data_IF_027505941086
#
_entry.id   IF_027505941086
#
_cell.length_a   1.000
_cell.length_b   1.000
_cell.length_c   1.000
_cell.angle_alpha   90.00
_cell.angle_beta   90.00
_cell.angle_gamma   90.00
#
_symmetry.space_group_name_H-M   'P 1'
#
loop_
_entity.id
_entity.type
_entity.pdbx_description
1 polymer ?
#
# COMPACT_ATOMS: atom_id res chain seq x y z
N UNK A 1 -14.55 -6.98 21.80
CA UNK A 1 -14.47 -8.78 21.11
C UNK A 1 -13.16 -8.04 19.75
N UNK A 2 -12.40 -9.77 19.24
CA UNK A 2 -12.20 -9.02 18.48
C UNK A 2 -12.62 -8.92 17.03
N UNK A 3 -13.37 -9.29 16.75
CA UNK A 3 -14.37 -8.69 15.26
C UNK A 3 -14.77 -7.50 15.56
N UNK A 4 -15.40 -7.10 16.93
CA UNK A 4 -15.80 -5.38 16.54
C UNK A 4 -14.69 -4.40 15.90
N UNK A 5 -13.65 -4.88 16.68
CA UNK A 5 -11.98 -4.03 16.15
C UNK A 5 -12.23 -4.30 14.63
N UNK A 6 -12.27 -5.15 14.34
CA UNK A 6 -12.44 -5.25 12.81
C UNK A 6 -13.41 -4.41 12.01
N UNK A 7 -14.29 -4.57 12.49
CA UNK A 7 -15.49 -3.80 11.97
C UNK A 7 -15.01 -2.18 12.03
N UNK A 8 -14.75 -1.77 13.25
CA UNK A 8 -14.63 -0.38 12.90
C UNK A 8 -13.32 -0.36 12.39
N UNK A 9 -12.31 -0.99 11.98
CA UNK A 9 -11.20 -0.57 11.22
C UNK A 9 -11.43 -0.70 9.62
N UNK A 10 -12.68 -1.47 9.37
CA UNK A 10 -12.90 -1.62 8.03
C UNK A 10 -13.93 -0.32 7.75
N UNK A 11 -14.84 0.25 9.02
CA UNK A 11 -15.77 1.67 8.42
C UNK A 11 -14.38 2.32 8.35
N UNK A 12 -13.11 2.64 9.59
CA UNK A 12 -12.05 3.72 9.55
C UNK A 12 -11.57 4.03 7.93
N UNK A 13 -11.47 2.67 7.06
CA UNK A 13 -11.21 2.52 5.68
C UNK A 13 -12.40 2.96 4.67
N UNK A 14 -13.71 3.23 4.91
CA UNK A 14 -14.90 3.24 4.18
C UNK A 14 -15.41 2.42 4.01
N UNK A 15 -14.83 0.94 4.14
CA UNK A 15 -15.72 0.04 3.54
C UNK A 15 -17.18 0.14 4.25
N UNK A 16 -18.23 -0.75 2.93
CA UNK A 16 -19.16 -0.30 2.95
C UNK A 16 -20.06 -1.94 2.98
N UNK A 17 -19.60 -2.52 1.92
CA UNK A 17 -19.43 -3.67 1.39
C UNK A 17 -18.90 -4.84 1.60
N UNK A 18 -18.90 -6.12 1.54
CA UNK A 18 -18.58 -7.07 1.68
C UNK A 18 -18.31 -8.58 0.39
N UNK A 19 -17.77 -8.41 -0.57
CA UNK A 19 -16.45 -8.66 0.17
C UNK A 19 -15.56 -7.54 -0.50
N UNK A 20 -14.46 -6.96 0.44
CA UNK A 20 -13.87 -5.52 -0.11
C UNK A 20 -12.33 -5.96 0.75
N UNK A 21 -11.73 -5.35 -0.49
CA UNK A 21 -10.17 -5.87 -0.30
C UNK A 21 -9.01 -4.76 -0.48
N UNK A 22 -8.58 -4.54 0.78
CA UNK A 22 -7.64 -3.10 0.72
C UNK A 22 -6.01 -3.61 0.88
N UNK A 23 -5.34 -2.51 -0.54
CA UNK A 23 -4.30 -3.14 -0.52
C UNK A 23 -3.29 -1.97 -0.55
N UNK A 24 -2.35 -2.07 0.09
CA UNK A 24 -0.88 -1.15 0.82
C UNK A 24 -1.80 0.23 1.85
N UNK A 25 -2.60 -0.16 2.41
CA UNK A 25 -3.64 0.56 2.94
C UNK A 25 -4.22 1.96 2.38
N UNK A 26 -4.15 1.70 0.92
CA UNK A 26 -4.09 3.20 0.01
C UNK A 26 -5.56 2.59 -0.90
N UNK A 27 -5.11 1.77 -1.62
CA UNK A 27 -6.88 1.10 -2.14
C UNK A 27 -7.57 0.28 -1.89
N UNK A 28 -9.09 0.45 -2.15
CA UNK A 28 -10.14 -0.60 -1.95
C UNK A 28 -10.35 -1.22 -3.19
N UNK A 29 -10.20 -2.48 -3.16
CA UNK A 29 -11.28 -2.90 -4.14
C UNK A 29 -12.14 -3.94 -4.02
N UNK A 30 -13.59 -3.80 -4.55
CA UNK A 30 -14.78 -4.31 -4.04
C UNK A 30 -14.50 -5.68 -4.73
N UNK A 31 -15.18 -6.56 -3.89
CA UNK A 31 -15.07 -8.07 -4.40
C UNK A 31 -16.11 -7.97 -5.75
N UNK A 32 -15.96 -9.58 -6.08
CA UNK A 32 -16.56 -9.78 -7.42
C UNK A 32 -16.05 -9.45 -8.49
N UNK A 33 -14.80 -8.70 -7.98
CA UNK A 33 -13.63 -8.41 -9.52
C UNK A 33 -13.19 -9.59 -10.53
N UNK A 34 -12.96 -9.48 -11.70
CA UNK A 34 -12.18 -10.55 -12.54
C UNK A 34 -10.62 -10.51 -11.83
N UNK A 35 -10.13 -12.05 -12.30
CA UNK A 35 -8.67 -12.20 -12.04
C UNK A 35 -7.80 -11.05 -12.92
N UNK A 36 -8.21 -10.68 -13.70
CA UNK A 36 -7.50 -9.63 -14.51
C UNK A 36 -7.17 -8.48 -13.86
N UNK A 37 -8.45 -7.83 -13.09
CA UNK A 37 -8.77 -6.76 -12.46
C UNK A 37 -7.69 -6.74 -10.88
N UNK A 38 -7.50 -8.04 -10.29
CA UNK A 38 -7.18 -7.95 -9.24
C UNK A 38 -5.17 -8.18 -9.79
N UNK A 39 -5.10 -8.57 -11.03
CA UNK A 39 -3.81 -8.94 -11.00
C UNK A 39 -3.57 -7.69 -11.17
N UNK A 40 -3.80 -6.55 -11.90
CA UNK A 40 -3.68 -5.46 -12.42
C UNK A 40 -3.53 -4.54 -11.28
N UNK A 41 -4.36 -4.69 -10.31
CA UNK A 41 -4.15 -4.08 -9.04
C UNK A 41 -3.15 -4.15 -8.12
N UNK A 42 -2.54 -5.25 -7.80
CA UNK A 42 -1.52 -5.77 -7.50
C UNK A 42 -0.46 -5.46 -8.04
N UNK A 43 -0.10 -5.67 -9.22
CA UNK A 43 1.03 -5.15 -9.84
C UNK A 43 1.48 -3.36 -10.12
N UNK A 44 0.20 -2.81 -10.20
CA UNK A 44 -0.02 -1.33 -9.84
C UNK A 44 0.87 -0.89 -8.75
N UNK A 45 -0.10 -1.63 -7.28
CA UNK A 45 0.62 -1.35 -5.92
C UNK A 45 1.94 -1.85 -5.59
N UNK A 46 2.69 -2.73 -6.61
CA UNK A 46 3.96 -3.69 -6.62
C UNK A 46 4.64 -2.51 -6.99
N UNK A 47 4.43 -1.81 -8.41
CA UNK A 47 4.96 -1.07 -9.39
C UNK A 47 5.63 0.74 -8.44
N UNK A 48 3.97 0.65 -7.36
CA UNK A 48 3.95 1.72 -6.33
C UNK A 48 5.43 1.84 -5.72
N UNK A 49 5.25 0.86 -4.89
CA UNK A 49 6.13 0.58 -3.69
C UNK A 49 7.31 0.50 -4.12
N UNK A 50 8.07 -0.23 -5.00
CA UNK A 50 9.15 -0.59 -5.51
C UNK A 50 9.71 0.57 -7.25
N UNK A 51 9.74 1.90 -6.72
CA UNK A 51 9.97 2.70 -7.36
C UNK A 51 11.65 2.77 -7.94
N UNK A 52 12.12 2.87 -9.44
CA UNK A 52 13.43 2.71 -9.98
C UNK A 52 14.01 3.16 -8.66
N UNK A 53 15.12 2.70 -8.62
CA UNK A 53 16.10 3.85 -7.67
C UNK A 53 16.53 4.56 -8.27
N UNK A 54 16.84 5.53 -7.77
CA UNK A 54 17.12 7.21 -8.05
C UNK A 54 19.07 6.75 -8.06
N UNK A 55 19.06 7.84 -9.54
CA UNK A 55 20.63 7.94 -9.80
C UNK A 55 20.87 9.54 -8.89
N UNK A 56 21.89 8.85 -7.55
CA UNK A 56 22.59 10.11 -7.35
C UNK A 56 23.43 11.29 -8.43
N UNK A 57 23.58 12.13 -8.49
CA UNK A 57 24.31 13.50 -9.22
C UNK A 57 24.66 14.23 -8.56
N UNK A 58 25.94 14.23 -8.21
CA UNK A 58 26.68 15.49 -7.26
C UNK A 58 26.43 15.19 -5.58
N UNK A 59 26.68 14.04 -4.96
CA UNK A 59 26.50 13.94 -3.84
C UNK A 59 27.54 14.44 -2.74
N UNK A 60 26.35 15.89 -2.40
CA UNK A 60 27.06 16.68 -1.33
C UNK A 60 25.66 17.07 -1.00
N UNK A 61 25.40 15.95 0.40
CA UNK A 61 24.28 16.41 1.03
C UNK A 61 24.27 15.51 1.94
N UNK A 62 24.19 15.84 3.48
CA UNK A 62 23.94 15.23 4.88
C UNK A 62 22.10 14.15 4.10
N UNK A 63 22.86 12.72 4.35
CA UNK A 63 21.70 11.79 4.65
C UNK A 63 21.98 10.40 5.62
N UNK A 64 21.44 10.36 6.16
CA UNK A 64 21.62 8.74 7.13
C UNK A 64 21.60 7.79 6.96
N UNK A 65 22.83 7.69 7.57
CA UNK A 65 23.53 5.57 6.56
C UNK A 65 22.69 4.76 7.69
N UNK A 66 22.74 3.97 6.91
CA UNK A 66 22.39 2.43 7.40
C UNK A 66 23.20 2.80 9.36
N UNK A 67 24.29 3.21 9.29
CA UNK A 67 25.00 3.59 10.34
C UNK A 67 23.95 4.87 11.16
N UNK A 68 23.32 5.17 10.90
CA UNK A 68 22.45 6.59 11.61
C UNK A 68 23.45 7.76 11.01
N UNK A 69 22.95 8.81 11.17
CA UNK A 69 23.03 10.10 11.48
C UNK A 69 24.10 10.81 12.80
N UNK A 70 25.16 11.58 13.03
CA UNK A 70 25.10 12.05 13.26
C UNK A 70 24.40 13.31 14.19
#
# INVERSE_FOLDING_TARGET
AEAQADVEQAQAFGVSAVPTYVLAEKYALPGAQSVEVFSAALQQVWDELNPTPLQTLGAEGEACGVDGCD
#
